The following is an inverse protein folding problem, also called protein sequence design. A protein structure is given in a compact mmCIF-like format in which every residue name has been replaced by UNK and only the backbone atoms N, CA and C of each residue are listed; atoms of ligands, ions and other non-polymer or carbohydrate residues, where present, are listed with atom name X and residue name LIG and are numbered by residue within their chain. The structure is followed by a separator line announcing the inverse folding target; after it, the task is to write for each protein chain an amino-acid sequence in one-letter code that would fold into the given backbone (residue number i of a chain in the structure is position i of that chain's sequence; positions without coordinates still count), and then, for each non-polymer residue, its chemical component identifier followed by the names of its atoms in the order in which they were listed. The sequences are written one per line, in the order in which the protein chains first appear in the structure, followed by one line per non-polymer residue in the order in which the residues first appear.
data_IF_218936723425
#
_entry.id   IF_218936723425
#
_cell.length_a   1.000
_cell.length_b   1.000
_cell.length_c   1.000
_cell.angle_alpha   90.00
_cell.angle_beta   90.00
_cell.angle_gamma   90.00
#
_symmetry.space_group_name_H-M   'P 1'
#
loop_
_entity.id
_entity.type
_entity.pdbx_description
1 polymer ?
#
# COMPACT_ATOMS: atom_id res chain seq x y z
N UNK A 1 -4.67 29.60 9.86
CA UNK A 1 -4.95 27.88 9.30
C UNK A 1 -3.60 28.03 8.48
N UNK A 2 -2.54 26.84 8.95
CA UNK A 2 -1.76 26.38 8.07
C UNK A 2 -2.34 25.53 6.85
N UNK A 3 -2.40 26.43 5.57
CA UNK A 3 -3.59 25.52 5.30
C UNK A 3 -2.98 25.18 3.62
N UNK A 4 -1.57 23.82 3.68
CA UNK A 4 -1.25 23.53 3.45
C UNK A 4 -0.02 21.66 4.30
N UNK A 5 -0.91 20.79 3.97
CA UNK A 5 0.12 19.88 4.61
C UNK A 5 1.00 19.53 4.04
N UNK A 6 2.35 19.35 4.67
CA UNK A 6 3.73 18.84 3.99
C UNK A 6 3.23 17.21 3.64
N UNK A 7 3.45 17.34 2.27
CA UNK A 7 3.68 15.55 1.55
C UNK A 7 4.76 15.51 0.98
N UNK A 8 5.40 14.13 1.59
CA UNK A 8 6.45 13.23 0.99
C UNK A 8 5.80 12.32 0.00
N UNK A 9 6.87 12.07 -1.18
CA UNK A 9 6.33 11.45 -2.40
C UNK A 9 7.57 10.13 -2.65
N UNK A 10 7.47 9.09 -2.17
CA UNK A 10 8.91 8.19 -2.93
C UNK A 10 8.54 8.08 -3.76
N UNK A 11 9.17 7.49 -4.84
CA UNK A 11 9.63 6.92 -6.18
C UNK A 11 10.91 6.45 -6.17
N UNK A 12 10.68 5.22 -6.73
CA UNK A 12 12.03 4.79 -7.68
C UNK A 12 11.80 3.98 -8.91
N UNK A 13 12.81 4.12 -9.92
CA UNK A 13 12.48 4.49 -11.52
C UNK A 13 12.20 3.21 -11.41
N UNK A 14 12.94 2.08 -10.58
CA UNK A 14 13.02 0.81 -11.20
C UNK A 14 12.02 -0.13 -10.71
N UNK A 15 11.23 0.37 -9.33
CA UNK A 15 10.48 -0.73 -9.15
C UNK A 15 9.03 -0.88 -9.87
N UNK A 16 9.05 -0.17 -10.91
CA UNK A 16 7.92 -0.80 -11.93
C UNK A 16 8.62 -2.01 -12.94
N UNK A 17 9.84 -2.13 -13.38
CA UNK A 17 10.83 -2.95 -13.59
C UNK A 17 10.90 -4.61 -13.29
N UNK A 18 10.38 -4.99 -12.28
CA UNK A 18 10.58 -6.33 -11.93
C UNK A 18 8.68 -6.74 -12.69
N UNK A 19 9.34 -7.85 -12.69
CA UNK A 19 8.10 -9.19 -13.10
C UNK A 19 7.80 -10.79 -12.60
N UNK A 20 6.35 -10.57 -11.79
CA UNK A 20 6.16 -11.55 -11.16
C UNK A 20 6.46 -13.21 -12.07
N UNK A 21 5.98 -12.83 -13.56
CA UNK A 21 6.23 -14.10 -14.15
C UNK A 21 4.52 -13.99 -15.13
N UNK A 22 5.07 -14.48 -16.30
CA UNK A 22 3.79 -14.86 -17.03
C UNK A 22 2.20 -15.60 -16.66
N UNK A 23 1.38 -14.43 -17.22
CA UNK A 23 0.09 -14.96 -16.93
C UNK A 23 -0.31 -14.74 -15.09
N UNK A 24 0.44 -14.21 -14.12
CA UNK A 24 0.49 -13.63 -12.48
C UNK A 24 -0.33 -12.52 -12.85
N UNK A 25 -1.06 -11.93 -11.95
CA UNK A 25 -1.91 -11.08 -12.12
C UNK A 25 -1.18 -9.52 -11.39
N UNK A 26 -0.36 -9.97 -10.32
CA UNK A 26 0.37 -9.04 -10.10
C UNK A 26 1.62 -8.23 -10.80
N UNK A 27 1.22 -7.15 -11.08
CA UNK A 27 2.18 -6.40 -12.23
C UNK A 27 3.09 -5.02 -11.65
N UNK A 28 4.07 -4.99 -11.25
CA UNK A 28 4.93 -3.76 -10.48
C UNK A 28 4.65 -2.62 -11.78
N UNK A 29 4.55 -3.13 -12.81
CA UNK A 29 4.46 -1.83 -13.83
C UNK A 29 3.26 -0.99 -13.41
N UNK A 30 2.41 -1.40 -12.95
CA UNK A 30 0.97 -0.09 -12.47
C UNK A 30 2.07 0.92 -11.30
N UNK A 31 2.79 0.95 -11.01
CA UNK A 31 3.92 2.08 -10.30
C UNK A 31 4.45 2.92 -11.14
N UNK A 32 5.00 2.41 -12.07
CA UNK A 32 5.48 2.97 -13.51
C UNK A 32 4.32 4.20 -13.62
N UNK A 33 3.46 3.51 -14.45
CA UNK A 33 1.94 4.03 -15.09
C UNK A 33 1.47 5.47 -14.04
N UNK A 34 1.74 4.55 -12.52
CA UNK A 34 0.86 5.68 -11.30
C UNK A 34 2.05 7.30 -11.68
N UNK A 35 3.38 6.33 -11.43
CA UNK A 35 4.13 8.01 -11.77
C UNK A 35 4.59 8.46 -12.63
N UNK A 36 3.91 8.60 -13.69
CA UNK A 36 3.97 9.02 -14.78
C UNK A 36 3.15 9.96 -14.66
N UNK A 37 1.50 9.38 -14.46
CA UNK A 37 0.70 10.02 -14.46
C UNK A 37 1.06 11.20 -13.39
N UNK A 38 1.29 11.38 -12.10
CA UNK A 38 1.63 11.92 -11.19
C UNK A 38 2.82 13.04 -11.69
N UNK A 39 3.63 12.62 -12.36
CA UNK A 39 5.15 13.41 -12.82
C UNK A 39 4.00 14.62 -14.36
N UNK A 40 3.55 13.85 -15.34
CA UNK A 40 2.96 14.77 -15.98
C UNK A 40 1.24 15.66 -15.94
N UNK A 41 0.79 14.90 -14.73
CA UNK A 41 -0.30 16.13 -14.21
C UNK A 41 0.56 17.02 -13.12
N UNK A 42 2.38 17.40 -12.99
CA UNK A 42 2.93 18.52 -12.31
C UNK A 42 2.13 18.01 -10.49
N UNK A 43 1.44 16.87 -10.06
CA UNK A 43 1.67 17.19 -8.74
C UNK A 43 2.96 16.95 -8.08
N UNK A 44 3.89 16.26 -8.24
CA UNK A 44 5.23 15.94 -8.06
C UNK A 44 5.78 17.33 -7.49
N UNK A 45 5.48 19.01 -8.12
CA UNK A 45 5.65 20.42 -7.63
C UNK A 45 5.07 20.72 -6.85
N UNK A 46 3.68 19.58 -6.09
CA UNK A 46 3.20 20.19 -4.72
C UNK A 46 3.68 19.32 -3.51
N UNK A 47 4.89 18.42 -3.76
CA UNK A 47 5.22 17.41 -2.57
C UNK A 47 6.68 17.55 -3.12
N UNK A 48 7.41 17.35 -1.81
CA UNK A 48 9.22 16.63 -1.98
C UNK A 48 8.97 15.34 -2.62
N UNK A 49 9.67 14.98 -3.37
CA UNK A 49 9.63 13.30 -3.96
C UNK A 49 11.48 13.04 -3.65
N UNK A 50 11.04 11.84 -2.94
CA UNK A 50 12.29 11.17 -2.90
C UNK A 50 12.44 9.77 -3.78
N UNK A 51 13.67 9.46 -3.61
CA UNK A 51 14.53 8.07 -4.17
C UNK A 51 14.37 7.61 -3.22
N UNK A 52 13.41 6.47 -2.64
CA UNK A 52 13.76 5.43 -1.41
C UNK A 52 14.89 5.14 -0.76
N UNK A 53 14.78 5.38 0.19
CA UNK A 53 16.04 3.65 1.06
C UNK A 53 15.58 2.37 0.27
N UNK A 54 16.68 1.78 0.40
CA UNK A 54 16.06 -0.01 0.13
C UNK A 54 16.24 -0.49 1.89
N UNK A 55 15.62 -0.90 2.24
CA UNK A 55 15.36 -1.83 3.16
C UNK A 55 16.80 -2.82 3.74
N UNK A 56 17.35 -2.73 4.40
CA UNK A 56 18.18 -4.04 5.19
C UNK A 56 17.67 -4.92 5.36
N UNK A 57 18.62 -6.24 5.34
CA UNK A 57 18.42 -7.25 5.51
C UNK A 57 17.46 -7.34 7.56
N UNK A 58 18.72 -6.72 8.20
CA UNK A 58 18.55 -6.30 9.61
C UNK A 58 16.97 -5.45 9.57
N UNK A 59 16.57 -4.47 8.68
CA UNK A 59 15.22 -3.79 8.74
C UNK A 59 14.32 -4.88 8.77
N UNK A 60 14.44 -5.78 7.74
CA UNK A 60 13.10 -6.68 7.51
C UNK A 60 13.27 -7.57 8.59
N UNK A 61 13.83 -8.10 9.25
CA UNK A 61 14.27 -8.90 10.36
C UNK A 61 13.42 -8.73 11.74
N UNK A 62 13.18 -6.82 11.75
CA UNK A 62 12.38 -6.29 12.99
C UNK A 62 10.91 -7.38 13.26
N UNK A 63 10.64 -7.88 12.22
CA UNK A 63 9.24 -8.36 11.95
C UNK A 63 9.30 -9.97 11.38
N UNK A 64 9.90 -10.12 10.43
CA UNK A 64 10.28 -11.33 9.70
C UNK A 64 11.38 -12.32 10.47
N UNK A 65 11.19 -13.40 10.74
CA UNK A 65 12.37 -14.65 10.83
C UNK A 65 13.93 -14.42 10.16
N UNK A 66 14.93 -14.16 10.76
CA UNK A 66 16.20 -14.43 10.21
C UNK A 66 16.11 -15.63 9.06
N UNK A 67 15.91 -16.54 9.51
CA UNK A 67 15.35 -17.95 8.27
C UNK A 67 14.96 -17.12 6.74
N UNK A 68 13.74 -16.70 7.45
CA UNK A 68 12.80 -16.44 5.53
C UNK A 68 13.59 -15.48 5.25
N UNK A 69 14.35 -14.58 5.65
CA UNK A 69 14.34 -13.23 5.24
C UNK A 69 16.02 -13.95 4.31
N UNK A 70 17.00 -14.94 5.49
CA UNK A 70 17.68 -15.22 4.63
C UNK A 70 17.69 -15.78 3.16
N UNK A 71 16.18 -17.29 3.52
CA UNK A 71 15.93 -17.51 1.95
C UNK A 71 15.66 -16.53 0.92
N UNK A 72 14.70 -15.59 1.36
CA UNK A 72 14.14 -14.76 0.31
C UNK A 72 15.80 -14.16 -0.06
N UNK A 73 16.34 -13.49 0.26
CA UNK A 73 17.97 -13.27 -0.03
C UNK A 73 18.90 -13.97 -1.04
N UNK A 74 18.23 -15.29 -1.04
CA UNK A 74 19.00 -15.84 -1.61
C UNK A 74 18.61 -16.63 -2.75
N UNK A 75 17.41 -16.82 -2.64
CA UNK A 75 16.85 -18.33 -3.81
C UNK A 75 16.33 -17.10 -5.02
N UNK A 76 16.70 -17.78 -6.21
CA UNK A 76 16.74 -16.94 -7.28
C UNK A 76 16.04 -17.93 -8.30
N UNK A 77 15.39 -17.60 -9.78
CA UNK A 77 15.21 -19.03 -10.77
C UNK A 77 16.09 -19.77 -10.76
N UNK A 78 17.67 -19.56 -10.80
CA UNK A 78 18.64 -20.60 -11.12
C UNK A 78 19.35 -21.58 -10.43
N UNK A 79 18.74 -20.92 -8.87
CA UNK A 79 18.93 -21.98 -8.12
C UNK A 79 17.73 -21.97 -7.19
N UNK A 80 16.12 -22.33 -7.66
CA UNK A 80 14.99 -22.69 -6.96
C UNK A 80 15.14 -24.39 -6.75
N UNK A 81 15.66 -24.96 -7.45
CA UNK A 81 15.76 -26.21 -7.26
C UNK A 81 16.07 -26.79 -6.10
N UNK A 82 17.72 -25.96 -5.74
CA UNK A 82 18.70 -26.52 -4.06
C UNK A 82 17.72 -25.92 -3.10
N UNK A 83 16.41 -24.99 -3.08
CA UNK A 83 15.75 -24.79 -2.08
C UNK A 83 14.14 -25.74 -1.71
N UNK A 84 13.80 -26.17 -2.89
CA UNK A 84 12.60 -27.15 -2.62
C UNK A 84 12.07 -27.56 -1.28
N UNK A 85 12.76 -27.71 -0.29
CA UNK A 85 12.52 -28.28 1.34
C UNK A 85 11.84 -26.52 1.73
N UNK A 86 12.76 -25.62 1.35
CA UNK A 86 12.47 -24.33 2.10
C UNK A 86 11.19 -23.76 1.02
N UNK A 87 10.67 -24.10 0.48
CA UNK A 87 9.67 -23.46 -0.64
C UNK A 87 8.19 -23.80 0.12
N UNK A 88 7.66 -25.03 0.56
CA UNK A 88 6.89 -25.34 0.91
C UNK A 88 6.45 -24.59 2.73
N UNK A 89 7.58 -24.75 3.22
CA UNK A 89 7.77 -24.39 4.23
C UNK A 89 8.05 -22.44 4.76
N UNK A 90 8.02 -21.77 3.54
CA UNK A 90 7.84 -20.27 3.26
C UNK A 90 7.22 -19.63 2.31
N UNK A 91 6.03 -20.67 1.77
CA UNK A 91 4.77 -20.78 0.91
C UNK A 91 5.36 -19.51 -0.33
N UNK A 92 6.45 -20.36 -0.94
CA UNK A 92 6.93 -19.50 -2.04
C UNK A 92 7.10 -20.55 -3.13
N UNK A 93 6.03 -20.19 -4.09
CA UNK A 93 5.90 -21.25 -5.26
C UNK A 93 4.62 -20.22 -6.05
N UNK A 94 3.62 -20.86 -6.16
CA UNK A 94 2.59 -20.79 -7.12
C UNK A 94 2.02 -19.13 -7.37
N UNK A 95 1.33 -19.03 -6.21
CA UNK A 95 0.69 -17.26 -5.88
C UNK A 95 2.20 -16.46 -5.05
N UNK A 96 2.94 -16.83 -4.84
CA UNK A 96 4.14 -16.24 -4.51
C UNK A 96 5.30 -16.99 -4.79
N UNK A 97 5.65 -16.67 -6.39
CA UNK A 97 6.54 -17.14 -7.16
C UNK A 97 7.91 -16.55 -7.11
N UNK A 98 8.77 -17.41 -7.53
CA UNK A 98 10.55 -16.67 -7.31
C UNK A 98 10.69 -15.82 -9.07
N UNK A 99 11.11 -15.17 -8.75
CA UNK A 99 11.67 -14.23 -10.31
C UNK A 99 12.32 -13.12 -9.58
N UNK A 100 13.31 -12.88 -11.17
CA UNK A 100 14.31 -12.36 -10.82
C UNK A 100 14.25 -10.55 -10.15
N UNK A 101 15.33 -10.50 -9.27
CA UNK A 101 15.28 -9.38 -8.18
C UNK A 101 13.86 -9.59 -7.55
N UNK A 102 13.38 -10.67 -6.81
CA UNK A 102 12.71 -10.59 -5.65
C UNK A 102 13.19 -9.77 -4.72
N UNK A 103 13.92 -10.07 -4.40
CA UNK A 103 14.62 -9.70 -2.64
C UNK A 103 14.61 -7.61 -3.00
N UNK A 104 15.86 -7.81 -3.80
CA UNK A 104 15.02 -6.17 -4.74
C UNK A 104 14.34 -5.46 -4.60
N UNK A 105 13.01 -6.18 -4.95
CA UNK A 105 11.71 -5.48 -4.86
C UNK A 105 11.16 -5.34 -3.56
N UNK A 106 11.38 -6.60 -2.76
CA UNK A 106 10.74 -6.53 -1.47
C UNK A 106 11.85 -5.16 -0.33
N UNK A 107 12.83 -5.66 -0.77
CA UNK A 107 14.20 -3.91 -0.40
C UNK A 107 13.57 -2.91 -0.73
N UNK A 108 13.14 -2.29 -2.01
CA UNK A 108 12.51 -0.95 -1.78
C UNK A 108 11.29 -0.55 -1.76
N UNK A 109 10.75 -1.91 -1.77
CA UNK A 109 8.81 -1.07 -1.38
C UNK A 109 9.10 -1.01 0.16
N UNK A 110 9.70 -1.54 0.74
CA UNK A 110 9.71 -1.82 2.41
C UNK A 110 10.36 -0.57 3.43
N UNK A 111 11.73 -0.39 2.03
CA UNK A 111 12.35 0.65 2.68
C UNK A 111 11.74 2.71 2.14
N UNK A 112 10.84 2.59 1.48
CA UNK A 112 10.34 3.72 1.14
C UNK A 112 9.25 3.86 2.27
N UNK A 113 8.76 2.32 2.80
CA UNK A 113 7.53 2.75 3.93
C UNK A 113 8.19 2.77 5.55
N UNK A 114 9.42 2.18 5.42
CA UNK A 114 10.22 3.13 6.81
C UNK A 114 10.61 4.10 6.70
N UNK A 115 11.02 4.70 4.89
CA UNK A 115 11.71 5.79 5.84
C UNK A 115 10.21 6.96 5.81
N UNK A 116 8.91 6.62 5.39
CA UNK A 116 7.89 7.21 5.52
C UNK A 116 7.60 7.92 6.90
N UNK A 117 7.59 6.66 7.86
CA UNK A 117 7.16 6.51 9.26
C UNK A 117 8.36 7.38 9.76
N UNK A 118 9.40 6.66 9.54
CA UNK A 118 10.44 7.89 9.93
C UNK A 118 10.42 9.36 9.64
N UNK A 119 10.04 9.66 8.62
CA UNK A 119 10.12 11.30 8.16
C UNK A 119 8.78 11.53 9.22
N UNK A 120 7.22 10.65 9.23
CA UNK A 120 6.59 11.11 10.03
C UNK A 120 6.72 11.41 11.86
N UNK A 121 7.61 10.42 12.05
CA UNK A 121 7.93 10.23 13.49
C UNK A 121 8.67 11.52 13.69
N UNK A 122 9.57 11.76 12.69
CA UNK A 122 10.46 13.42 13.20
C UNK A 122 9.77 14.62 13.03
N UNK A 123 8.51 14.51 12.74
CA UNK A 123 7.78 16.13 11.78
C UNK A 123 8.28 16.21 10.86
N UNK A 124 9.26 15.42 10.09
CA UNK A 124 9.57 16.18 8.76
C UNK A 124 8.22 16.14 7.85
N UNK A 125 7.40 15.43 7.83
CA UNK A 125 5.89 15.75 6.78
C UNK A 125 4.90 15.26 7.98
N UNK A 126 3.99 15.70 7.30
CA UNK A 126 2.54 15.75 7.74
C UNK A 126 1.81 13.94 6.96
N UNK A 127 2.37 13.88 5.78
CA UNK A 127 1.52 13.14 5.00
C UNK A 127 3.16 12.20 4.30
N UNK A 128 3.32 11.09 3.89
CA UNK A 128 4.29 9.82 3.63
C UNK A 128 3.31 9.12 2.58
N UNK A 129 3.79 9.37 1.53
CA UNK A 129 2.85 8.24 0.10
C UNK A 129 3.98 7.51 -0.45
N UNK A 130 3.91 5.96 -0.38
CA UNK A 130 4.40 5.16 -1.04
C UNK A 130 3.43 3.88 -1.74
N UNK A 131 3.25 4.58 -2.63
CA UNK A 131 2.58 3.48 -3.31
C UNK A 131 3.05 1.87 -3.87
N UNK A 132 4.27 1.65 -3.74
CA UNK A 132 4.94 0.40 -4.05
C UNK A 132 4.98 -0.52 -2.93
N UNK A 133 4.23 0.07 -1.26
CA UNK A 133 4.02 -0.78 -0.56
C UNK A 133 2.36 -1.10 -0.45
N UNK A 134 2.14 -1.54 0.98
CA UNK A 134 1.07 -2.01 1.46
C UNK A 134 0.35 -3.71 1.32
N UNK A 135 2.24 -4.58 1.23
CA UNK A 135 1.96 -5.41 0.93
C UNK A 135 1.46 -6.42 2.33
N UNK A 136 0.19 -6.25 2.66
CA UNK A 136 -0.73 -6.56 4.19
C UNK A 136 -0.47 -8.17 3.99
N UNK A 137 -0.57 -8.94 3.00
CA UNK A 137 -0.58 -10.34 3.32
C UNK A 137 0.43 -11.73 3.95
N UNK A 138 1.52 -10.46 4.07
CA UNK A 138 2.77 -11.13 4.14
C UNK A 138 3.12 -11.58 5.95
N UNK A 139 3.31 -12.66 6.13
CA UNK A 139 3.09 -13.31 7.59
C UNK A 139 4.61 -13.25 8.30
N UNK A 140 4.92 -13.20 9.51
CA UNK A 140 6.17 -13.54 10.17
C UNK A 140 6.99 -14.56 9.77
N UNK A 141 7.18 -15.54 9.11
CA UNK A 141 7.13 -16.62 8.70
C UNK A 141 7.42 -17.13 7.27
N UNK A 142 6.37 -16.68 6.54
CA UNK A 142 6.31 -17.08 4.87
C UNK A 142 5.39 -15.74 3.95
N UNK A 143 5.63 -16.51 3.17
CA UNK A 143 4.63 -15.07 2.15
C UNK A 143 3.53 -15.47 2.22
N UNK A 144 2.41 -14.28 1.33
CA UNK A 144 0.96 -15.14 1.47
C UNK A 144 0.36 -13.92 0.36
N UNK A 145 -0.49 -14.47 -0.42
CA UNK A 145 -1.37 -13.67 -1.55
C UNK A 145 -0.59 -12.67 -2.21
N UNK A 146 0.72 -12.47 -2.66
CA UNK A 146 1.85 -12.25 -3.42
C UNK A 146 2.60 -11.24 -2.85
N UNK A 147 2.56 -11.42 -1.27
CA UNK A 147 3.26 -10.39 -0.62
C UNK A 147 4.55 -11.64 0.44
N UNK A 148 5.63 -10.82 -0.06
CA UNK A 148 6.72 -11.45 0.71
C UNK A 148 7.24 -10.21 1.84
N UNK A 149 7.28 -9.61 1.94
CA UNK A 149 7.71 -8.66 3.07
C UNK A 149 6.78 -7.53 3.37
N UNK A 150 6.22 -7.71 5.00
CA UNK A 150 5.25 -6.89 5.41
C UNK A 150 5.81 -5.49 5.53
N UNK A 151 5.58 -4.48 4.52
CA UNK A 151 6.43 -3.01 4.96
C UNK A 151 5.06 -2.27 5.72
N UNK A 152 3.91 -2.57 5.77
CA UNK A 152 3.25 -2.00 6.95
C UNK A 152 3.43 -2.59 8.53
N UNK A 153 3.72 -3.94 8.95
CA UNK A 153 3.78 -3.86 10.13
C UNK A 153 5.32 -3.12 10.40
N UNK A 154 6.63 -3.51 9.48
CA UNK A 154 7.58 -2.70 9.59
C UNK A 154 7.50 -1.46 10.06
N UNK A 155 6.51 -0.80 8.87
CA UNK A 155 6.34 1.20 9.43
C UNK A 155 5.67 1.41 10.48
N UNK A 156 4.96 0.56 10.91
CA UNK A 156 4.05 0.59 11.91
C UNK A 156 4.71 0.24 13.73
N UNK A 157 5.49 -0.73 13.73
CA UNK A 157 6.68 -1.00 14.62
C UNK A 157 7.40 0.40 14.45
N UNK A 158 7.95 1.31 13.62
CA UNK A 158 8.60 2.41 13.40
C UNK A 158 7.69 3.66 14.43
N UNK A 159 6.71 3.78 13.87
CA UNK A 159 6.03 4.80 14.61
C UNK A 159 5.57 4.45 15.86
N UNK A 160 5.26 3.42 15.96
CA UNK A 160 5.23 2.94 17.35
C UNK A 160 6.16 3.32 18.74
N UNK A 161 7.47 3.65 18.61
CA UNK A 161 8.37 4.63 18.92
C UNK A 161 8.04 5.92 19.64
N UNK A 162 7.07 6.68 18.59
CA UNK A 162 7.08 7.81 19.29
C UNK A 162 5.23 8.22 19.32
N UNK A 163 4.49 6.95 18.42
CA UNK A 163 3.03 7.25 19.04
C UNK A 163 2.55 6.03 19.80
N UNK A 164 1.50 6.59 20.44
CA UNK A 164 1.14 5.60 21.84
C UNK A 164 0.42 4.84 21.22
N UNK A 165 -0.30 5.25 19.80
CA UNK A 165 -1.54 4.77 19.40
C UNK A 165 -1.64 5.07 17.99
N UNK A 166 -1.07 3.98 16.95
CA UNK A 166 -1.36 4.03 15.71
C UNK A 166 -2.69 3.26 15.07
N UNK A 167 -3.08 3.79 14.19
CA UNK A 167 -4.76 3.24 13.34
C UNK A 167 -4.04 2.91 12.09
N UNK A 168 -4.29 1.60 11.62
CA UNK A 168 -4.30 0.99 10.59
C UNK A 168 -5.62 0.97 9.87
N UNK A 169 -5.75 1.42 8.96
CA UNK A 169 -7.30 1.28 7.92
C UNK A 169 -6.69 1.08 6.80
N UNK A 170 -7.44 -0.35 6.45
CA UNK A 170 -7.21 -1.17 5.13
C UNK A 170 -8.52 -0.86 3.93
N UNK A 171 -8.53 -0.13 2.90
CA UNK A 171 -9.41 -0.71 2.07
C UNK A 171 -9.23 -1.77 0.66
N UNK A 172 -8.58 -2.27 1.05
CA UNK A 172 -8.03 -3.50 -0.45
C UNK A 172 -9.84 -4.22 0.10
N UNK A 173 -10.02 -5.17 -0.97
CA UNK A 173 -10.38 -6.07 -1.28
C UNK A 173 -10.63 -7.02 -0.34
N UNK A 174 -9.39 -7.18 -0.04
CA UNK A 174 -9.06 -8.70 0.83
C UNK A 174 -8.60 -8.43 2.24
N UNK A 175 -8.72 -8.95 2.95
CA UNK A 175 -8.67 -8.79 4.31
C UNK A 175 -7.29 -8.84 4.70
N UNK A 176 -6.80 -7.63 5.02
CA UNK A 176 -5.52 -7.28 6.17
C UNK A 176 -4.91 -8.23 7.17
N UNK A 177 -4.83 -9.55 6.85
CA UNK A 177 -4.59 -10.51 7.70
C UNK A 177 -3.48 -10.63 8.37
N UNK A 178 -2.55 -10.20 7.67
CA UNK A 178 -1.06 -10.24 7.82
C UNK A 178 -0.71 -9.09 8.86
N UNK A 179 -1.43 -7.80 8.70
CA UNK A 179 -1.15 -6.76 9.82
C UNK A 179 -1.84 -7.01 11.36
N UNK A 180 -3.27 -7.18 10.75
CA UNK A 180 -4.12 -7.93 11.84
C UNK A 180 -3.07 -9.02 12.97
N UNK A 181 -2.86 -9.92 12.19
CA UNK A 181 -1.92 -10.73 12.70
C UNK A 181 -0.79 -10.16 13.54
N UNK A 182 -0.28 -9.55 13.05
CA UNK A 182 1.15 -9.23 13.59
C UNK A 182 0.97 -8.56 14.76
N UNK A 183 -0.49 -7.61 15.07
CA UNK A 183 -0.64 -6.66 16.14
C UNK A 183 -2.01 -7.31 17.07
N UNK A 184 -2.40 -8.98 16.76
CA UNK A 184 -3.78 -9.33 17.37
C UNK A 184 -3.66 -9.25 19.02
N UNK A 185 -2.49 -8.96 19.73
CA UNK A 185 -2.65 -9.15 21.14
C UNK A 185 -2.19 -8.19 21.89
N UNK A 186 -2.18 -6.50 21.23
CA UNK A 186 -1.67 -5.33 21.42
C UNK A 186 -3.25 -4.38 20.80
N UNK A 187 -3.15 -3.29 22.29
CA UNK A 187 -4.04 -2.54 21.90
C UNK A 187 -3.01 -1.17 21.71
N UNK A 188 -2.03 -0.83 21.44
CA UNK A 188 -1.01 -0.24 20.58
C UNK A 188 -1.67 -0.19 18.95
N UNK A 189 -1.98 -0.73 18.79
CA UNK A 189 -2.12 -0.67 17.37
C UNK A 189 -3.61 -0.75 16.93
N UNK A 190 -4.78 -0.38 16.69
CA UNK A 190 -5.83 -0.67 15.84
C UNK A 190 -6.06 -1.04 14.31
N UNK A 191 -6.13 -2.30 13.76
CA UNK A 191 -6.44 -2.89 12.78
C UNK A 191 -7.98 -2.66 12.19
N UNK A 192 -8.36 -1.64 11.35
CA UNK A 192 -9.63 -1.66 10.68
C UNK A 192 -9.57 -2.01 9.10
N UNK A 193 -10.46 -3.08 8.94
CA UNK A 193 -10.49 -3.70 7.30
C UNK A 193 -11.73 -3.81 6.88
N UNK A 194 -12.00 -3.34 5.33
CA UNK A 194 -12.75 -3.39 5.42
C UNK A 194 -13.12 -4.48 3.53
N UNK A 195 -13.57 -5.12 3.74
CA UNK A 195 -12.71 -6.62 2.72
C UNK A 195 -14.53 -7.12 2.13
N UNK A 196 -14.11 -8.03 1.26
CA UNK A 196 -15.16 -9.19 0.67
C UNK A 196 -15.13 -10.35 1.29
N UNK A 197 -16.03 -10.87 2.57
CA UNK A 197 -16.22 -12.07 3.20
C UNK A 197 -16.70 -13.02 2.78
N UNK A 198 -16.30 -14.43 2.84
CA UNK A 198 -17.07 -15.33 2.53
C UNK A 198 -16.96 -16.18 1.26
N UNK A 199 -17.70 -17.05 0.41
CA UNK A 199 -17.57 -18.29 -0.04
C UNK A 199 -16.22 -18.57 -0.28
N UNK A 200 -15.03 -18.92 0.41
CA UNK A 200 -14.05 -19.50 0.42
C UNK A 200 -12.76 -18.04 -0.46
N UNK A 201 -13.37 -16.83 -0.25
CA UNK A 201 -12.93 -15.19 -0.80
C UNK A 201 -11.40 -15.48 0.07
N UNK A 202 -10.66 -15.37 -0.60
CA UNK A 202 -8.77 -15.08 0.36
C UNK A 202 -9.08 -13.71 0.94
N UNK A 203 -8.60 -14.24 1.67
CA UNK A 203 -7.83 -14.87 2.80
C UNK A 203 -8.22 -15.72 3.44
N UNK A 204 -9.57 -15.44 3.86
CA UNK A 204 -10.68 -16.71 4.18
C UNK A 204 -10.79 -16.53 5.41
N UNK A 205 -10.21 -15.17 5.85
CA UNK A 205 -10.48 -14.23 7.63
C UNK A 205 -11.14 -13.53 7.47
N UNK A 206 -11.36 -12.30 8.40
CA UNK A 206 -11.69 -11.42 8.98
C UNK A 206 -13.05 -11.21 8.88
N UNK A 207 -13.69 -12.43 9.86
CA UNK A 207 -15.20 -12.43 10.05
C UNK A 207 -15.20 -11.52 11.30
N UNK A 208 -16.28 -10.52 11.49
CA UNK A 208 -16.63 -9.34 12.55
C UNK A 208 -16.43 -10.06 13.75
N UNK A 209 -16.37 -11.65 14.17
CA UNK A 209 -15.97 -11.62 15.25
C UNK A 209 -14.67 -12.07 15.77
N UNK A 210 -13.86 -12.12 14.34
CA UNK A 210 -12.29 -11.85 14.80
C UNK A 210 -11.98 -10.49 15.51
N UNK A 211 -11.66 -9.98 16.96
CA UNK A 211 -11.81 -8.87 17.45
C UNK A 211 -10.49 -8.43 17.95
N UNK A 212 -9.72 -9.51 18.10
CA UNK A 212 -8.29 -9.33 18.68
C UNK A 212 -8.80 -10.49 20.13
N UNK A 213 -7.23 -10.73 20.92
CA UNK A 213 -6.88 -11.25 21.73
C UNK A 213 -6.22 -10.86 22.72
N UNK A 214 -6.26 -10.88 24.14
CA UNK A 214 -5.86 -10.24 25.44
C UNK A 214 -5.87 -8.64 25.27
N UNK A 215 -4.70 -8.39 25.48
CA UNK A 215 -4.69 -6.73 25.35
C UNK A 215 -5.29 -5.91 24.05
N UNK A 216 -5.10 -6.47 22.92
CA UNK A 216 -5.58 -6.52 21.95
C UNK A 216 -7.14 -6.62 21.40
N UNK A 217 -7.88 -7.53 22.10
CA UNK A 217 -9.18 -7.45 22.30
C UNK A 217 -9.90 -6.34 22.19
N UNK A 218 -10.86 -6.53 21.37
CA UNK A 218 -11.82 -4.83 21.01
C UNK A 218 -11.08 -3.84 19.97
N UNK A 219 -9.77 -4.45 19.50
CA UNK A 219 -8.64 -3.53 18.79
C UNK A 219 -8.52 -4.09 17.39
N UNK A 220 -9.21 -5.27 16.71
CA UNK A 220 -8.74 -5.21 15.52
C UNK A 220 -10.63 -5.17 14.99
N UNK A 221 -10.88 -4.51 14.01
CA UNK A 221 -12.11 -4.37 13.86
C UNK A 221 -12.43 -4.73 12.14
N UNK A 222 -13.18 -5.76 11.90
CA UNK A 222 -14.00 -6.38 10.35
C UNK A 222 -14.68 -5.82 10.17
N UNK A 223 -15.28 -5.40 8.92
CA UNK A 223 -16.09 -5.06 8.08
C UNK A 223 -16.28 -5.97 6.86
N UNK A 224 -17.08 -6.96 7.30
CA UNK A 224 -17.02 -7.51 6.15
C UNK A 224 -17.99 -7.72 4.89
N UNK A 225 -17.88 -7.82 3.95
CA UNK A 225 -18.76 -6.63 3.24
C UNK A 225 -19.37 -8.25 1.73
N UNK A 226 -19.77 -7.72 0.96
CA UNK A 226 -20.70 -8.97 -0.20
C UNK A 226 -20.36 -8.28 -1.28
N UNK A 227 -20.27 -8.95 -2.19
CA UNK A 227 -20.03 -8.24 -3.58
C UNK A 227 -21.05 -7.13 -4.34
N UNK A 228 -20.23 -6.03 -5.02
CA UNK A 228 -21.40 -5.38 -5.60
C UNK A 228 -21.24 -4.29 -4.81
N UNK A 229 -20.84 -4.36 -3.98
CA UNK A 229 -21.13 -2.63 -2.94
C UNK A 229 -20.13 -1.91 -3.89
N UNK A 230 -21.57 -0.41 -3.67
CA UNK A 230 -21.35 0.84 -4.86
C UNK A 230 -20.76 2.27 -3.83
N UNK A 231 -20.40 2.84 -4.26
CA UNK A 231 -19.69 4.20 -3.50
C UNK A 231 -20.70 4.91 -2.25
N UNK A 232 -21.61 4.70 -2.74
CA UNK A 232 -22.48 5.21 -1.47
C UNK A 232 -23.33 4.05 -0.33
N UNK A 233 -23.44 2.61 -0.26
CA UNK A 233 -23.08 1.94 0.50
C UNK A 233 -21.99 1.92 0.94
N UNK A 234 -20.60 2.26 0.52
CA UNK A 234 -19.64 2.12 1.19
C UNK A 234 -19.10 3.24 1.92
N UNK A 235 -19.60 4.26 1.79
CA UNK A 235 -19.67 5.54 2.33
C UNK A 235 -20.62 5.51 3.82
N UNK A 236 -21.61 4.75 3.07
CA UNK A 236 -22.72 4.95 4.26
C UNK A 236 -22.09 3.67 5.54
N UNK A 237 -21.22 2.48 5.27
CA UNK A 237 -19.86 1.96 6.75
C UNK A 237 -18.82 2.45 6.68
N UNK A 238 -18.33 2.86 5.82
CA UNK A 238 -16.65 3.76 6.32
C UNK A 238 -17.12 4.83 6.73
N UNK A 239 -17.89 5.73 6.62
CA UNK A 239 -17.81 6.88 7.56
C UNK A 239 -18.03 6.90 9.27
N UNK A 240 -19.14 6.23 9.18
CA UNK A 240 -19.45 6.02 10.64
C UNK A 240 -18.79 5.06 11.49
N UNK A 241 -18.29 4.22 10.83
CA UNK A 241 -17.20 3.40 11.56
C UNK A 241 -16.18 3.77 11.98
N UNK A 242 -15.54 4.45 11.08
CA UNK A 242 -14.05 5.13 11.36
C UNK A 242 -14.33 6.60 12.16
N UNK A 243 -15.49 6.93 12.17
CA UNK A 243 -15.39 8.30 13.17
C UNK A 243 -15.49 7.63 14.28
N UNK A 244 -16.31 6.68 14.70
CA UNK A 244 -16.64 6.08 16.19
C UNK A 244 -15.00 5.39 16.16
N UNK A 245 -14.20 4.76 15.57
CA UNK A 245 -12.96 4.57 15.72
C UNK A 245 -12.02 5.30 16.12
N UNK A 246 -12.35 6.85 15.89
CA UNK A 246 -11.21 7.90 15.79
C UNK A 246 -12.01 8.13 17.08
N UNK A 247 -13.05 8.41 17.40
CA UNK A 247 -13.44 9.14 18.65
C UNK A 247 -13.12 7.89 19.89
N UNK A 248 -13.58 6.72 19.77
CA UNK A 248 -12.70 5.51 20.93
C UNK A 248 -11.20 5.56 21.07
N UNK A 249 -10.63 5.31 19.95
CA UNK A 249 -9.44 5.06 20.23
C UNK A 249 -8.05 6.44 20.14
N UNK A 250 -8.79 7.41 19.24
CA UNK A 250 -8.32 8.07 19.38
C UNK A 250 -6.30 8.52 18.88
N UNK A 251 -6.23 8.21 18.05
CA UNK A 251 -4.92 7.30 17.36
C UNK A 251 -3.91 8.68 17.38
N UNK A 252 -3.09 8.69 17.17
CA UNK A 252 -1.74 9.61 17.27
C UNK A 252 -1.64 9.80 15.74
N UNK A 253 -1.04 8.69 15.05
CA UNK A 253 -0.89 8.29 14.25
C UNK A 253 -1.51 7.21 13.11
N UNK A 254 -1.75 7.46 11.48
CA UNK A 254 -2.55 6.81 10.90
C UNK A 254 -1.66 5.88 10.10
N UNK A 255 -1.84 4.98 9.65
CA UNK A 255 -1.41 3.73 8.37
C UNK A 255 -2.72 3.60 7.17
N UNK A 256 -2.65 4.58 6.17
CA UNK A 256 -3.83 4.18 5.17
C UNK A 256 -3.44 3.42 3.99
N UNK A 257 -3.85 1.81 3.90
CA UNK A 257 -3.77 0.82 3.09
C UNK A 257 -4.25 1.50 1.28
N UNK A 258 -3.98 1.78 0.76
CA UNK A 258 -5.08 1.85 -0.48
C UNK A 258 -5.34 1.22 -1.48
N UNK A 259 -5.62 -0.36 -1.42
CA UNK A 259 -5.78 -0.98 -2.00
C UNK A 259 -7.06 -1.30 -3.29
N UNK A 260 -6.08 -1.05 -4.53
CA UNK A 260 -7.31 -0.91 -5.63
C UNK A 260 -7.96 -1.55 -6.15
N UNK A 261 -7.82 -2.68 -5.90
CA UNK A 261 -8.76 -4.53 -6.78
C UNK A 261 -10.32 -4.02 -5.57
N UNK A 262 -10.61 -3.33 -4.78
CA UNK A 262 -11.67 -2.71 -4.30
C UNK A 262 -12.93 -2.23 -5.90
N UNK A 263 -11.84 -1.55 -6.66
CA UNK A 263 -12.16 -0.73 -7.74
C UNK A 263 -13.63 -2.06 -8.51
N UNK A 264 -14.06 -0.87 -9.13
CA UNK A 264 -15.07 -1.51 -10.30
C UNK A 264 -14.13 -1.98 -11.11
N UNK A 265 -14.47 -3.27 -11.90
CA UNK A 265 -13.59 -3.89 -13.23
C UNK A 265 -12.53 -4.05 -12.69
N UNK A 266 -11.84 -4.68 -11.48
CA UNK A 266 -10.77 -5.35 -11.12
C UNK A 266 -10.64 -6.58 -11.69
N UNK A 267 -9.66 -7.51 -11.69
CA UNK A 267 -9.49 -8.79 -12.52
C UNK A 267 -9.38 -9.22 -11.39
N UNK A 268 -9.32 -9.22 -10.04
CA UNK A 268 -9.81 -10.28 -9.27
C UNK A 268 -10.55 -9.28 -7.81
N UNK A 269 -10.62 -8.52 -8.30
CA UNK A 269 -11.95 -7.57 -7.39
C UNK A 269 -13.21 -8.14 -8.22
N UNK A 270 -14.40 -8.30 -6.73
CA UNK A 270 -16.09 -8.28 -7.53
C UNK A 270 -16.54 -7.05 -6.93
N UNK A 271 -15.69 -5.67 -6.15
CA UNK A 271 -16.61 -4.34 -5.79
C UNK A 271 -17.11 -3.97 -6.62
N UNK A 272 -17.99 -2.67 -6.48
CA UNK A 272 -18.30 -1.65 -7.61
C UNK A 272 -17.75 -0.27 -7.44
N UNK A 273 -16.58 -0.16 -6.80
CA UNK A 273 -16.43 1.46 -6.22
C UNK A 273 -15.73 2.36 -7.39
N UNK A 274 -16.18 3.22 -7.60
CA UNK A 274 -15.44 4.15 -8.46
C UNK A 274 -14.16 4.53 -8.13
N UNK A 275 -13.29 5.16 -8.52
CA UNK A 275 -11.92 5.92 -8.52
C UNK A 275 -12.40 7.01 -7.31
N UNK A 276 -13.74 7.61 -7.34
CA UNK A 276 -14.26 8.90 -6.40
C UNK A 276 -14.65 8.22 -5.32
N UNK A 277 -15.07 7.58 -5.50
CA UNK A 277 -16.09 6.41 -3.88
C UNK A 277 -14.59 6.24 -3.09
N UNK A 278 -13.62 5.90 -4.38
CA UNK A 278 -12.49 5.29 -2.96
C UNK A 278 -11.49 6.21 -2.80
N UNK A 279 -11.21 7.24 -3.74
CA UNK A 279 -10.57 8.49 -3.28
C UNK A 279 -11.52 9.32 -2.17
N UNK A 280 -12.97 9.39 -1.88
CA UNK A 280 -13.46 9.87 -0.61
C UNK A 280 -13.22 8.79 0.55
N UNK A 281 -12.25 7.96 0.73
CA UNK A 281 -11.93 7.23 2.06
C UNK A 281 -10.78 8.51 2.34
N UNK A 282 -9.70 8.18 1.47
CA UNK A 282 -8.37 8.96 1.33
C UNK A 282 -8.82 10.41 1.78
N UNK A 283 -9.84 11.01 1.16
CA UNK A 283 -10.01 12.82 1.82
C UNK A 283 -10.43 12.30 2.76
N UNK A 284 -11.35 11.63 3.22
CA UNK A 284 -12.16 11.26 4.88
C UNK A 284 -11.25 11.17 5.73
N UNK A 285 -10.01 10.20 5.78
CA UNK A 285 -8.94 10.24 6.30
C UNK A 285 -8.08 11.08 6.44
N UNK A 286 -7.58 11.83 5.61
CA UNK A 286 -7.03 13.46 5.29
C UNK A 286 -7.93 14.02 6.23
N UNK A 287 -8.77 14.29 6.74
CA UNK A 287 -9.46 15.30 7.09
C UNK A 287 -9.34 15.64 8.70
N UNK A 288 -9.12 14.20 9.29
CA UNK A 288 -8.64 14.20 11.04
C UNK A 288 -7.32 14.60 11.06
N UNK A 289 -6.66 15.37 10.32
CA UNK A 289 -5.35 15.71 10.35
C UNK A 289 -4.50 15.22 11.50
N UNK A 290 -4.50 13.98 11.18
CA UNK A 290 -2.96 12.90 12.03
C UNK A 290 -1.98 12.85 10.52
N UNK A 291 -0.71 12.63 11.37
CA UNK A 291 0.30 12.37 10.42
C UNK A 291 -0.13 11.06 10.00
N UNK A 292 -0.05 10.62 8.81
CA UNK A 292 -0.59 9.59 7.71
C UNK A 292 0.19 9.14 6.91
N UNK A 293 0.75 8.21 6.97
CA UNK A 293 1.62 6.99 5.48
C UNK A 293 0.42 6.26 4.98
N UNK A 294 0.51 6.88 3.87
CA UNK A 294 -0.17 5.97 2.56
C UNK A 294 0.64 5.00 1.80
N UNK A 295 -0.42 4.34 1.59
CA UNK A 295 0.52 3.06 0.99
C UNK A 295 -0.87 2.35 -0.09
N UNK A 296 0.28 1.60 -0.99
CA UNK A 296 -0.47 1.04 -1.92
C UNK A 296 -1.31 -0.03 -1.44
N UNK A 297 -1.07 -1.31 -2.30
CA UNK A 297 -1.88 -2.59 -1.95
C UNK A 297 -1.91 -2.93 -3.17
N UNK A 298 -3.51 -4.14 -3.06
CA UNK A 298 -4.18 -4.75 -4.47
C UNK A 298 -4.31 -3.89 -5.62
N UNK A 299 -4.62 -4.15 -6.45
CA UNK A 299 -4.85 -3.86 -7.90
C UNK A 299 -4.43 -4.25 -9.14
N UNK A 300 -5.36 -5.06 -10.13
CA UNK A 300 -5.00 -5.95 -10.92
C UNK A 300 -5.37 -5.83 -12.70
N UNK A 301 -5.99 -4.51 -12.86
CA UNK A 301 -6.30 -3.84 -13.84
C UNK A 301 -5.55 -2.58 -13.93
N UNK A 302 -4.39 -2.58 -14.37
CA UNK A 302 -3.40 -1.55 -14.16
C UNK A 302 -3.60 0.02 -14.53
N UNK A 303 -4.32 0.15 -15.50
CA UNK A 303 -4.63 1.42 -16.18
C UNK A 303 -5.49 1.93 -15.12
N UNK A 304 -6.50 0.95 -13.67
CA UNK A 304 -7.72 1.78 -13.05
C UNK A 304 -6.82 2.11 -11.76
N UNK A 305 -5.72 0.99 -11.07
CA UNK A 305 -4.77 1.25 -9.98
C UNK A 305 -4.20 2.98 -10.77
N UNK A 306 -3.20 2.95 -12.01
CA UNK A 306 -2.76 4.66 -12.37
C UNK A 306 -3.85 5.47 -11.71
N UNK A 307 -4.60 5.29 -12.52
CA UNK A 307 -6.11 6.47 -12.20
C UNK A 307 -6.39 6.59 -10.63
N UNK A 308 -6.42 5.37 -9.69
CA UNK A 308 -6.64 5.80 -8.44
C UNK A 308 -5.93 6.24 -7.96
N UNK A 309 -4.79 5.74 -7.86
CA UNK A 309 -3.08 6.34 -6.83
C UNK A 309 -2.83 7.92 -7.47
N UNK A 310 -2.99 8.47 -8.85
CA UNK A 310 -3.08 9.63 -8.87
C UNK A 310 -4.01 10.52 -8.31
N UNK A 311 -5.03 10.40 -8.67
CA UNK A 311 -6.63 10.86 -8.41
C UNK A 311 -6.27 11.01 -6.57
N UNK A 312 -5.96 9.67 -5.90
CA UNK A 312 -5.44 9.87 -4.23
C UNK A 312 -4.34 11.11 -4.29
N UNK A 313 -3.39 10.70 -4.81
CA UNK A 313 -2.01 11.67 -4.88
C UNK A 313 -2.72 12.90 -4.22
N UNK A 314 -3.13 13.52 -5.93
CA UNK A 314 -4.48 14.86 -6.07
C UNK A 314 -4.86 15.42 -4.68
N UNK A 315 -5.60 14.66 -4.30
CA UNK A 315 -6.42 14.67 -2.91
C UNK A 315 -5.60 15.05 -1.80
N UNK A 316 -4.21 14.08 -2.14
CA UNK A 316 -3.05 14.43 -0.77
C UNK A 316 -2.92 15.87 -0.74
N UNK A 317 -2.68 16.24 -1.78
CA UNK A 317 -1.45 17.47 -2.46
C UNK A 317 -2.82 18.77 -2.41
N UNK A 318 -3.98 18.39 -2.17
CA UNK A 318 -4.91 19.43 -2.00
C UNK A 318 -5.08 20.52 -3.69
N UNK A 319 -5.09 19.63 -4.69
CA UNK A 319 -4.93 20.33 -5.78
C UNK A 319 -5.66 20.09 -6.96
N UNK A 320 -6.07 20.24 -7.79
CA UNK A 320 -6.92 20.48 -8.88
C UNK A 320 -6.39 19.76 -10.36
N UNK A 321 -6.87 18.37 -11.16
CA UNK A 321 -6.35 18.57 -12.31
C UNK A 321 -7.84 18.43 -13.14
N UNK A 322 -7.22 18.33 -14.16
CA UNK A 322 -8.35 18.02 -15.50
C UNK A 322 -8.45 16.51 -15.30
N UNK A 323 -9.65 16.29 -16.12
CA UNK A 323 -9.94 14.78 -16.16
C UNK A 323 -9.45 13.90 -17.43
N UNK A 324 -9.17 15.06 -17.96
CA UNK A 324 -8.42 14.86 -19.52
C UNK A 324 -6.75 13.80 -19.27
N UNK A 325 -6.26 12.95 -19.28
CA UNK A 325 -5.02 12.65 -18.83
C UNK A 325 -4.08 13.09 -20.09
N UNK A 326 -3.05 13.84 -19.26
CA UNK A 326 -1.91 14.08 -20.14
C UNK A 326 -1.60 13.82 -20.94
N UNK A 327 -0.74 14.08 -22.22
CA UNK A 327 -0.05 12.61 -22.72
C UNK A 327 1.29 12.38 -21.79
N UNK A 328 1.63 11.17 -22.46
CA UNK A 328 2.93 10.42 -21.57
C UNK A 328 2.63 9.33 -22.62
N UNK A 329 4.74 8.43 -22.20
CA UNK A 329 4.66 7.13 -22.47
C UNK A 329 3.68 6.19 -22.40
N UNK A 330 3.30 6.43 -21.59
CA UNK A 330 1.62 5.17 -21.17
C UNK A 330 0.53 5.83 -22.16
N UNK A 331 0.25 6.88 -22.46
CA UNK A 331 -1.17 7.40 -22.53
C UNK A 331 -2.02 6.22 -23.37
N UNK A 332 -1.87 5.57 -23.81
CA UNK A 332 -2.43 4.41 -25.05
C UNK A 332 -2.79 3.07 -24.24
N UNK A 333 -2.46 3.18 -23.01
CA UNK A 333 -3.07 2.34 -21.86
C UNK A 333 -4.09 2.72 -20.94
N UNK A 334 -5.12 3.82 -21.43
CA UNK A 334 -5.46 4.73 -21.04
C UNK A 334 -7.43 4.81 -21.95
N UNK A 335 -6.96 4.96 -23.15
CA UNK A 335 -7.85 4.43 -24.48
C UNK A 335 -8.91 3.66 -23.99
N UNK A 336 -10.27 3.71 -24.59
CA UNK A 336 -10.37 4.77 -25.73
C UNK A 336 -10.53 6.17 -24.88
N UNK A 337 -10.94 6.62 -23.43
CA UNK A 337 -11.87 7.05 -23.23
C UNK A 337 -10.47 8.52 -22.83
N UNK A 338 -9.27 8.12 -22.58
CA UNK A 338 -7.96 8.98 -21.72
C UNK A 338 -8.43 9.82 -20.59
N UNK A 339 -9.62 9.60 -20.09
CA UNK A 339 -9.54 10.56 -18.82
C UNK A 339 -9.11 9.89 -17.56
N UNK A 340 -9.02 10.75 -16.33
CA UNK A 340 -8.87 9.84 -15.20
C UNK A 340 -10.17 9.49 -14.51
N UNK A 341 -11.25 10.15 -14.36
CA UNK A 341 -12.27 9.71 -13.91
C UNK A 341 -13.14 8.94 -15.18
N UNK A 342 -13.72 7.84 -14.25
CA UNK A 342 -14.71 7.25 -15.74
C UNK A 342 -15.74 7.37 -15.04
N UNK A 343 -16.77 8.08 -16.21
CA UNK A 343 -18.39 8.58 -16.36
C UNK A 343 -19.12 7.71 -15.61
N UNK A 344 -19.20 6.43 -15.53
CA UNK A 344 -19.89 5.60 -15.00
C UNK A 344 -19.05 4.18 -13.67
N UNK A 345 -19.64 4.13 -12.87
CA UNK A 345 -18.98 2.51 -12.26
C UNK A 345 -19.19 1.47 -12.69
N UNK A 346 -17.78 1.55 -13.06
CA UNK A 346 -17.69 0.06 -14.85
C UNK A 346 -18.19 -0.95 -13.98
N UNK A 347 -19.39 -1.20 -13.41
CA UNK A 347 -19.90 -2.52 -12.97
C UNK A 347 -21.66 -2.54 -13.25
N UNK A 348 -21.81 -3.15 -13.38
CA UNK A 348 -24.19 -3.38 -13.05
C UNK A 348 -24.42 -3.01 -11.68
N UNK A 349 -25.05 -2.27 -11.94
CA UNK A 349 -25.52 -1.19 -10.19
C UNK A 349 -26.45 -2.20 -9.87
N UNK A 350 -27.33 -3.48 -10.99
CA UNK A 350 -28.38 -4.26 -10.85
C UNK A 350 -27.57 -5.09 -9.55
N UNK A 351 -26.06 -5.70 -9.19
CA UNK A 351 -26.15 -6.71 -8.40
C UNK A 351 -25.08 -6.06 -7.42
N UNK A 352 -25.76 -5.42 -6.40
CA UNK A 352 -25.09 -4.91 -4.84
C UNK A 352 -25.55 -5.81 -3.97
N UNK A 353 -25.02 -6.87 -3.61
CA UNK A 353 -25.81 -8.03 -2.37
C UNK A 353 -25.85 -7.22 -1.21
N UNK A 354 -25.27 -6.02 -0.81
CA UNK A 354 -25.00 -5.31 0.44
C UNK A 354 -26.19 -4.63 0.19
N UNK A 355 -27.19 -5.20 1.49
CA UNK A 355 -28.65 -4.47 1.41
C UNK A 355 -28.64 -3.34 2.36
N UNK A 356 -29.04 -2.51 2.51
CA UNK A 356 -29.38 -1.12 3.51
C UNK A 356 -28.98 -2.02 5.28
N UNK A 357 -30.34 -2.91 5.21
CA UNK A 357 -30.25 -3.68 6.76
C UNK A 357 -28.93 -4.57 6.94
N UNK A 358 -28.02 -4.85 6.10
CA UNK A 358 -26.99 -5.49 6.30
C UNK A 358 -25.80 -4.34 6.78
N UNK A 359 -25.64 -3.45 5.78
CA UNK A 359 -24.60 -2.24 6.10
C UNK A 359 -24.82 -1.59 7.57
N UNK A 360 -26.43 -1.40 7.67
CA UNK A 360 -26.62 -0.79 9.72
C UNK A 360 -26.43 -1.47 10.31
N UNK A 361 -26.80 -3.46 10.10
CA UNK A 361 -26.59 -3.74 11.14
C UNK A 361 -25.11 -4.19 11.61
N UNK A 362 -24.00 -4.36 10.41
CA UNK A 362 -22.23 -4.04 10.41
C UNK A 362 -21.90 -3.06 11.30
N UNK A 363 -22.60 -1.75 10.83
CA UNK A 363 -22.40 -0.08 11.38
C UNK A 363 -22.50 -0.50 12.77
N UNK A 364 -23.98 -1.21 13.43
CA UNK A 364 -24.47 -0.91 14.64
C UNK A 364 -23.53 -2.17 15.56
N UNK A 365 -23.11 -3.37 15.19
CA UNK A 365 -22.05 -4.35 15.47
C UNK A 365 -21.15 -3.61 15.85
N UNK A 366 -20.44 -3.03 15.28
CA UNK A 366 -19.11 -2.41 15.11
C UNK A 366 -18.65 -1.24 16.04
N UNK A 367 -20.16 -0.26 16.32
CA UNK A 367 -19.93 0.66 17.17
C UNK A 367 -20.55 0.15 18.70
N UNK A 368 -21.52 -1.24 19.03
CA UNK A 368 -21.17 -1.94 19.64
C UNK A 368 -19.85 -2.58 20.65
N UNK A 369 -19.26 -2.92 19.54
CA UNK A 369 -17.77 -3.65 20.08
C UNK A 369 -16.82 -2.19 20.40
N UNK A 370 -17.00 -0.92 19.91
CA UNK A 370 -16.10 0.17 19.95
C UNK A 370 -16.27 0.64 21.40
N UNK A 371 -17.22 0.64 22.06
CA UNK A 371 -18.01 0.96 23.24
C UNK A 371 -17.22 0.37 24.14
N UNK A 372 -16.32 -0.86 24.32
CA UNK A 372 -15.71 -1.54 24.96
C UNK A 372 -13.58 -1.40 25.01
N UNK A 373 -14.00 -0.41 24.39
CA UNK A 373 -12.19 0.09 23.61
C UNK A 373 -11.81 1.34 24.91
N UNK A 374 -10.86 0.73 25.25
CA UNK A 374 -10.46 2.53 26.47
C UNK A 374 -9.58 3.13 25.83
N UNK A 375 -10.33 4.37 26.24
CA UNK A 375 -9.92 5.77 25.44
C UNK A 375 -8.79 6.40 26.24
N UNK A 376 -7.83 5.47 27.20
CA UNK A 376 -6.67 5.80 27.63
C UNK A 376 -5.86 4.81 28.58
N UNK A 377 -5.50 3.97 27.85
CA UNK A 377 -4.75 2.69 28.34
C UNK A 377 -3.52 3.46 29.07
N UNK A 378 -3.11 2.92 30.25
CA UNK A 378 -1.74 4.31 30.88
C UNK A 378 -0.68 3.25 30.18
N UNK A 379 -0.22 4.67 29.65
CA UNK A 379 0.93 5.27 28.66
C UNK A 379 2.36 5.13 29.56
N UNK A 380 2.96 3.75 30.12
CA UNK A 380 4.28 3.81 30.51
C UNK A 380 5.39 4.36 30.30
N UNK A 381 5.83 5.58 30.16
CA UNK A 381 6.89 6.19 30.10
C UNK A 381 7.97 5.05 29.57
N UNK A 382 9.00 5.30 28.52
CA UNK A 382 10.00 4.49 28.14
C UNK A 382 10.63 4.95 27.16
N UNK A 383 11.73 5.13 27.24
CA UNK A 383 13.51 5.53 26.76
C UNK A 383 12.66 5.06 25.43
N UNK A 384 12.69 6.00 24.48
CA UNK A 384 12.48 5.58 23.20
C UNK A 384 13.88 5.42 22.08
N UNK A 385 13.41 4.01 21.88
CA UNK A 385 14.78 3.31 21.04
C UNK A 385 15.18 4.79 19.71
N UNK A 386 16.56 4.67 18.84
CA UNK A 386 16.66 4.98 18.31
C UNK A 386 16.63 4.68 16.94
N UNK A 387 15.85 5.70 16.03
CA UNK A 387 15.38 5.43 14.45
C UNK A 387 16.33 4.38 13.95
N UNK A 388 15.04 4.29 13.15
CA UNK A 388 16.34 2.67 12.20
C UNK A 388 16.64 3.56 11.31
N UNK A 389 16.75 4.55 10.56
CA UNK A 389 17.08 5.67 9.64
C UNK A 389 17.74 7.26 10.12
N UNK A 390 18.99 7.18 9.76
CA UNK A 390 19.23 8.38 10.36
C UNK A 390 18.54 9.57 9.75
N UNK A 391 18.27 10.60 10.27
CA UNK A 391 17.43 11.65 9.68
C UNK A 391 18.00 12.86 8.69
N UNK A 392 19.57 13.02 9.72
CA UNK A 392 20.07 14.27 8.92
C UNK A 392 20.33 14.45 7.58
N UNK A 393 20.40 13.41 6.87
CA UNK A 393 20.76 13.72 5.49
C UNK A 393 19.50 13.82 4.77
N UNK A 394 19.34 14.76 3.55
CA UNK A 394 18.60 14.73 2.69
C UNK A 394 18.76 13.84 1.43
N UNK A 395 19.40 12.83 1.68
CA UNK A 395 19.92 11.60 0.89
C UNK A 395 18.43 11.48 -0.07
N UNK A 396 18.87 11.50 -1.25
CA UNK A 396 17.62 11.00 -2.30
C UNK A 396 16.24 12.06 -2.41
N UNK A 397 16.95 13.47 -1.82
CA UNK A 397 15.78 14.18 -2.49
C UNK A 397 15.67 14.58 -4.12
N UNK A 398 14.91 14.49 -4.53
CA UNK A 398 14.78 15.09 -6.26
C UNK A 398 15.02 16.26 -6.58
N UNK A 399 15.84 17.10 -6.99
CA UNK A 399 15.50 18.53 -6.70
C UNK A 399 14.96 19.03 -8.24
N UNK A 400 15.11 18.30 -9.45
CA UNK A 400 14.77 17.75 -10.46
C UNK A 400 14.86 16.37 -11.13
N UNK A 401 13.24 15.73 -11.63
CA UNK A 401 13.11 14.65 -12.03
C UNK A 401 14.17 14.27 -13.05
N UNK A 402 15.39 14.05 -13.71
CA UNK A 402 15.97 13.93 -14.62
C UNK A 402 15.13 12.82 -15.46
N UNK A 403 15.13 13.58 -16.68
CA UNK A 403 14.00 12.86 -17.91
C UNK A 403 14.36 11.95 -17.90
N UNK A 404 13.28 10.86 -17.69
CA UNK A 404 13.27 9.43 -17.35
C UNK A 404 13.16 8.91 -18.40
N UNK A 405 14.05 9.13 -19.44
CA UNK A 405 14.19 8.40 -21.07
C UNK A 405 15.89 8.44 -21.37
N UNK A 406 16.43 7.60 -20.36
CA UNK A 406 17.29 6.81 -21.05
C UNK A 406 17.16 5.91 -20.49
N UNK A 407 16.37 4.51 -20.97
CA UNK A 407 16.79 2.96 -21.69
C UNK A 407 18.21 3.10 -21.77
N UNK A 408 18.68 2.65 -20.96
CA UNK A 408 20.01 2.42 -20.94
C UNK A 408 20.32 0.78 -21.31
N UNK A 409 20.04 0.30 -22.46
CA UNK A 409 20.52 -0.84 -22.79
C UNK A 409 22.64 -0.82 -23.13
N UNK A 410 22.81 -1.17 -21.79
CA UNK A 410 24.22 -1.22 -21.25
C UNK A 410 25.29 -2.27 -22.41
N UNK A 411 24.56 -3.09 -23.32
CA UNK A 411 25.09 -3.66 -24.43
C UNK A 411 24.95 -2.96 -25.62
N UNK A 412 24.15 -2.10 -26.25
CA UNK A 412 24.03 -1.45 -27.21
C UNK A 412 25.41 -0.23 -27.51
N UNK A 413 26.02 0.45 -26.80
CA UNK A 413 26.66 1.26 -26.55
C UNK A 413 28.03 0.52 -26.86
N UNK A 414 28.27 -1.08 -26.07
CA UNK A 414 29.32 -1.23 -26.52
C UNK A 414 29.49 -1.97 -27.58
N UNK A 415 28.66 -2.31 -28.13
CA UNK A 415 28.38 -2.81 -30.01
C UNK A 415 28.58 -1.42 -30.92
N UNK A 416 28.16 -0.39 -30.60
CA UNK A 416 28.71 0.96 -31.37
C UNK A 416 30.26 1.12 -30.97
N UNK A 417 30.66 0.80 -30.12
CA UNK A 417 31.96 1.09 -29.61
C UNK A 417 32.83 0.33 -30.25
N UNK A 418 32.51 -1.07 -30.57
CA UNK A 418 33.22 -1.82 -31.34
C UNK A 418 33.20 -1.89 -32.39
N UNK A 419 31.88 -1.07 -33.03
CA UNK A 419 31.74 -1.15 -34.39
C UNK A 419 32.72 0.25 -35.03
N UNK A 420 32.60 1.23 -34.03
CA UNK A 420 33.56 2.45 -33.96
C UNK A 420 34.87 2.21 -34.01
N UNK A 421 35.46 1.27 -33.07
CA UNK A 421 37.04 1.09 -33.51
C UNK A 421 37.44 0.38 -34.17
N UNK A 422 36.53 -0.55 -35.10
CA UNK A 422 36.85 -1.90 -36.23
C UNK A 422 36.96 -1.27 -37.26
N UNK A 423 36.42 0.14 -38.06
CA UNK A 423 36.38 1.20 -38.97
C UNK A 423 37.37 2.07 -38.94
N UNK A 424 38.34 2.44 -37.91
CA UNK A 424 39.45 2.68 -37.57
C UNK A 424 40.93 2.55 -38.01
N UNK A 425 41.11 0.71 -38.06
CA UNK A 425 42.19 0.07 -38.58
C UNK A 425 41.89 -0.53 -39.66
N UNK A 426 41.24 0.04 -40.93
CA UNK A 426 40.90 -0.51 -42.39
C UNK A 426 41.71 0.84 -43.50
#
# INVERSE_FOLDING_TARGET
MKSSRDVVYYWDPHVGNFHYGPGHPMKPQRLSITHSLVFNYNLHKKMSVYKPYKATYHDMCRFHSEEYINFLSRVTPSNVSQFTKYLPQFNVGDDCPVFEGLYDFCARYTGASLQGAVKLNNKCCDIAINWSGGLHHAKKFEASGFCYVNDIVIAILELLKYHPRVLYIDIDIHHGDGVQEAFYLTDRVMTVSFHKFGNYFFPGTGDMFEIGSESGRFYSINVPLKEGIDDTNYSLVFKPVIDRVIECYQPTAVVLQCGADSLASDRLGCFNLSIKGHGECVRYVKGFNLPTLVLGGGGYTPRNVARAWCYETRILVDEQVSNEIPYSEYFEYFAPDFTLMLDKPCGDTSHNANTKVYIENIVKYTTELLRNVEHSPAVQMQDVPKDWLDVTEETGLINEPEAANEFYDEKEEKRIEEKESASKDE
#
